data_IF_308065866335
#
_entry.id   IF_308065866335
#
_cell.length_a   1.000
_cell.length_b   1.000
_cell.length_c   1.000
_cell.angle_alpha   90.00
_cell.angle_beta   90.00
_cell.angle_gamma   90.00
#
_symmetry.space_group_name_H-M   'P 1'
#
loop_
_entity.id
_entity.type
_entity.pdbx_description
1 polymer ?
#
# COMPACT_ATOMS: atom_id res chain seq x y z
N UNK A 1 -12.48 10.88 -12.92
CA UNK A 1 -11.47 10.54 -13.97
C UNK A 1 -11.29 10.89 -15.38
N UNK A 2 -11.99 9.84 -16.17
CA UNK A 2 -12.53 10.71 -17.48
C UNK A 2 -13.23 11.57 -17.76
N UNK A 3 -14.30 12.29 -16.79
CA UNK A 3 -14.82 13.40 -17.11
C UNK A 3 -13.62 14.41 -17.00
N UNK A 4 -12.95 14.13 -16.44
CA UNK A 4 -11.74 15.24 -16.16
C UNK A 4 -10.79 14.96 -17.50
N UNK A 5 -10.47 14.04 -17.92
CA UNK A 5 -9.38 13.63 -18.85
C UNK A 5 -9.88 13.54 -20.16
N UNK A 6 -11.00 13.15 -20.75
CA UNK A 6 -11.24 12.73 -21.70
C UNK A 6 -11.56 11.22 -22.18
N UNK A 7 -12.27 10.71 -22.71
CA UNK A 7 -12.66 8.90 -22.80
C UNK A 7 -11.82 8.57 -24.08
N UNK A 8 -11.39 7.39 -23.30
CA UNK A 8 -10.38 6.57 -23.92
C UNK A 8 -8.78 6.57 -24.58
N UNK A 9 -8.44 8.02 -23.47
CA UNK A 9 -7.21 7.84 -23.57
C UNK A 9 -6.15 7.49 -22.72
N UNK A 10 -6.59 5.99 -22.15
CA UNK A 10 -5.88 5.52 -21.03
C UNK A 10 -5.45 6.20 -20.36
N UNK A 11 -5.97 6.95 -19.23
CA UNK A 11 -5.38 7.61 -18.03
C UNK A 11 -5.27 6.93 -17.14
N UNK A 12 -5.71 5.92 -17.20
CA UNK A 12 -5.35 5.04 -15.86
C UNK A 12 -4.39 3.80 -16.48
N UNK A 13 -3.49 3.09 -16.09
CA UNK A 13 -2.47 2.15 -16.30
C UNK A 13 -3.52 0.79 -16.29
N UNK A 14 -3.80 -0.04 -17.20
CA UNK A 14 -4.64 -1.04 -17.44
C UNK A 14 -3.87 -1.80 -18.51
N UNK A 15 -3.32 -3.78 -18.08
CA UNK A 15 -3.20 -4.24 -19.35
C UNK A 15 -2.73 -5.96 -18.60
N UNK A 16 -2.51 -6.75 -18.64
CA UNK A 16 -2.26 -7.81 -17.72
C UNK A 16 -1.40 -7.68 -17.05
N UNK A 17 -1.08 -7.86 -15.74
CA UNK A 17 0.11 -7.76 -14.59
C UNK A 17 1.46 -7.52 -15.33
N UNK A 18 1.72 -8.51 -16.23
CA UNK A 18 3.08 -8.33 -16.91
C UNK A 18 3.52 -6.96 -17.33
N UNK A 19 2.72 -6.33 -17.39
CA UNK A 19 2.86 -4.79 -18.00
C UNK A 19 2.64 -3.79 -16.61
N UNK A 20 2.47 -4.26 -15.39
CA UNK A 20 2.78 -3.44 -14.07
C UNK A 20 3.85 -4.16 -13.14
N UNK A 21 4.56 -4.80 -13.76
CA UNK A 21 5.75 -5.83 -13.39
C UNK A 21 6.63 -4.84 -12.19
N UNK A 22 6.65 -3.12 -12.39
CA UNK A 22 7.28 -2.35 -12.12
C UNK A 22 6.67 -1.80 -10.63
N UNK A 23 5.57 -2.03 -10.21
CA UNK A 23 4.00 -1.63 -9.53
C UNK A 23 4.22 -2.99 -8.68
N UNK A 24 4.09 -4.34 -9.59
CA UNK A 24 4.27 -5.35 -8.55
C UNK A 24 5.69 -5.50 -7.78
N UNK A 25 6.85 -5.18 -8.65
CA UNK A 25 7.79 -5.17 -7.78
C UNK A 25 8.20 -4.30 -6.14
N UNK A 26 7.61 -3.22 -6.45
CA UNK A 26 7.08 -2.23 -5.27
C UNK A 26 6.51 -2.28 -4.33
N UNK A 27 5.44 -3.27 -4.71
CA UNK A 27 4.70 -3.75 -3.61
C UNK A 27 5.08 -5.08 -2.95
N UNK A 28 6.01 -5.63 -3.48
CA UNK A 28 6.89 -6.71 -2.69
C UNK A 28 7.64 -6.17 -1.79
N UNK A 29 8.73 -5.00 -2.40
CA UNK A 29 9.91 -4.08 -1.79
C UNK A 29 9.27 -3.80 -0.26
N UNK A 30 7.90 -3.20 -0.42
CA UNK A 30 7.23 -2.45 0.56
C UNK A 30 6.72 -3.28 1.29
N UNK A 31 6.25 -4.45 0.87
CA UNK A 31 5.79 -5.79 1.76
C UNK A 31 6.85 -6.05 2.84
N UNK A 32 8.40 -6.14 2.00
CA UNK A 32 9.35 -6.93 2.76
C UNK A 32 10.22 -5.42 3.48
N UNK A 33 9.99 -4.18 3.04
CA UNK A 33 10.81 -3.43 3.63
C UNK A 33 9.71 -3.21 5.45
N UNK A 34 8.59 -2.58 5.22
CA UNK A 34 7.59 -3.02 6.26
C UNK A 34 6.33 -3.14 6.74
N UNK A 35 6.10 -3.76 5.45
CA UNK A 35 4.47 -4.16 5.72
C UNK A 35 4.87 -5.56 6.73
N UNK A 36 5.78 -6.63 6.27
CA UNK A 36 5.80 -7.60 7.07
C UNK A 36 5.55 -7.73 8.77
N UNK A 37 6.31 -6.72 9.05
CA UNK A 37 6.32 -6.67 10.76
C UNK A 37 5.07 -6.38 10.87
N UNK A 38 4.35 -5.90 10.55
CA UNK A 38 2.65 -5.49 11.07
C UNK A 38 2.41 -6.63 10.62
N UNK A 39 2.05 -6.94 9.15
CA UNK A 39 1.22 -8.42 9.17
C UNK A 39 2.05 -9.82 10.33
N UNK A 40 2.87 -10.06 10.86
CA UNK A 40 3.16 -10.97 11.70
C UNK A 40 2.70 -10.45 13.13
N UNK A 41 2.98 -9.18 13.17
CA UNK A 41 2.65 -8.51 14.51
C UNK A 41 1.18 -8.44 14.68
N UNK A 42 0.29 -8.37 13.93
CA UNK A 42 -1.76 -8.40 13.53
C UNK A 42 -1.64 -9.96 14.21
N UNK A 43 -0.66 -10.79 13.38
CA UNK A 43 -1.18 -12.76 12.89
C UNK A 43 -0.97 -12.76 14.52
N UNK A 44 -0.13 -12.44 15.00
CA UNK A 44 -0.07 -12.59 16.40
C UNK A 44 -0.65 -12.42 17.88
N UNK A 45 -1.01 -10.79 17.38
CA UNK A 45 -2.37 -10.32 18.12
C UNK A 45 -3.88 -11.69 18.40
N UNK A 46 -3.80 -11.62 16.79
CA UNK A 46 -4.59 -12.64 16.37
C UNK A 46 -5.12 -14.10 17.32
N UNK A 47 -3.79 -14.93 17.19
CA UNK A 47 -3.54 -16.27 17.53
C UNK A 47 -3.40 -16.21 18.99
N UNK A 48 -2.68 -15.35 19.81
CA UNK A 48 -2.36 -15.13 21.25
C UNK A 48 -2.93 -14.04 22.05
N UNK A 49 -3.29 -13.02 21.26
CA UNK A 49 -3.75 -11.61 22.60
C UNK A 49 -5.08 -10.97 22.13
N UNK A 50 -5.91 -12.22 21.28
CA UNK A 50 -7.08 -11.86 21.25
C UNK A 50 -8.16 -11.13 20.81
N UNK A 51 -7.12 -9.93 19.74
CA UNK A 51 -8.07 -9.81 18.35
C UNK A 51 -8.84 -10.58 17.44
N UNK A 52 -9.68 -9.82 16.81
CA UNK A 52 -10.59 -10.63 16.33
C UNK A 52 -11.13 -9.48 14.91
N UNK A 53 -11.01 -10.30 13.87
CA UNK A 53 -10.53 -9.25 12.58
C UNK A 53 -12.34 -9.08 12.26
N UNK A 54 -13.20 -9.97 12.91
CA UNK A 54 -14.10 -10.15 12.35
C UNK A 54 -15.25 -8.94 13.48
N UNK A 55 -14.53 -8.32 14.67
CA UNK A 55 -15.15 -7.13 15.56
C UNK A 55 -14.82 -5.95 14.81
N UNK A 56 -15.62 -5.16 14.26
CA UNK A 56 -15.55 -3.73 13.90
C UNK A 56 -14.47 -2.86 14.93
N UNK A 57 -15.25 -2.86 16.08
CA UNK A 57 -14.60 -2.51 17.06
C UNK A 57 -12.73 -2.97 17.48
N UNK A 58 -12.73 -3.86 17.35
CA UNK A 58 -11.62 -4.07 17.41
C UNK A 58 -10.52 -4.07 16.31
N UNK A 59 -10.95 -3.40 15.09
CA UNK A 59 -10.26 -2.97 13.84
C UNK A 59 -10.13 -1.71 14.08
N UNK A 60 -11.37 -0.93 14.79
CA UNK A 60 -10.81 0.49 15.46
C UNK A 60 -9.99 0.61 16.37
N UNK A 61 -9.70 0.03 17.29
CA UNK A 61 -9.32 -0.05 18.49
C UNK A 61 -7.42 -0.25 17.77
N UNK A 62 -7.54 -0.93 16.83
CA UNK A 62 -5.85 -0.83 16.19
C UNK A 62 -5.87 -0.03 15.32
N UNK A 63 -6.09 0.57 14.68
CA UNK A 63 -6.37 2.31 13.78
C UNK A 63 -6.04 3.08 14.68
N UNK A 64 -6.95 3.43 16.02
CA UNK A 64 -6.45 4.15 17.02
C UNK A 64 -5.04 4.47 17.67
N UNK A 65 -4.72 3.07 18.25
CA UNK A 65 -3.59 2.85 18.81
C UNK A 65 -1.88 2.67 17.63
N UNK A 66 -2.36 2.43 16.55
CA UNK A 66 -0.95 1.80 15.33
C UNK A 66 -0.93 2.41 14.39
N UNK A 67 -2.46 2.97 13.59
CA UNK A 67 -2.35 3.41 12.59
C UNK A 67 -1.01 4.74 12.02
N UNK A 68 -1.09 5.35 13.31
CA UNK A 68 0.04 6.81 13.12
C UNK A 68 1.00 6.14 13.31
N UNK A 69 1.54 5.06 13.83
CA UNK A 69 2.95 4.49 13.36
C UNK A 69 3.12 4.07 12.51
N UNK A 70 2.21 3.40 12.09
CA UNK A 70 2.05 2.31 10.51
C UNK A 70 2.55 3.35 9.08
N UNK A 71 1.62 4.58 9.46
CA UNK A 71 1.89 5.51 8.40
C UNK A 71 3.42 6.34 8.96
N UNK A 72 4.08 6.51 9.82
CA UNK A 72 5.24 6.83 9.98
C UNK A 72 6.03 5.73 9.56
N UNK A 73 6.09 4.31 9.48
CA UNK A 73 7.07 3.68 9.10
C UNK A 73 6.81 3.98 7.48
N UNK A 74 6.03 3.30 7.06
CA UNK A 74 5.71 3.64 5.54
C UNK A 74 6.49 4.95 4.80
N UNK A 75 6.04 6.30 5.52
CA UNK A 75 7.02 7.46 5.29
C UNK A 75 8.22 7.44 5.38
N UNK A 76 8.64 6.73 6.44
CA UNK A 76 10.32 6.08 6.83
C UNK A 76 10.87 5.13 5.43
N UNK A 77 10.00 4.01 5.03
CA UNK A 77 10.43 3.20 4.33
C UNK A 77 10.50 4.19 2.85
N UNK A 78 9.21 5.30 2.47
CA UNK A 78 9.35 5.56 1.30
C UNK A 78 10.31 6.70 1.33
N UNK A 79 11.14 7.60 2.29
CA UNK A 79 11.97 8.35 2.10
C UNK A 79 13.62 8.06 2.01
N UNK A 80 13.89 6.32 2.87
CA UNK A 80 15.35 5.79 2.30
C UNK A 80 14.74 5.46 0.71
N UNK A 81 13.42 4.67 0.31
CA UNK A 81 13.15 4.38 -0.91
C UNK A 81 13.79 5.20 -1.98
N UNK A 82 12.99 6.43 -1.39
CA UNK A 82 13.34 7.32 -2.68
C UNK A 82 14.39 7.76 -2.99
N UNK A 83 15.33 7.57 -1.56
CA UNK A 83 17.11 8.20 -1.95
C UNK A 83 17.94 6.69 -1.91
N UNK A 84 17.40 5.45 -2.01
CA UNK A 84 18.41 4.59 -2.14
C UNK A 84 18.96 4.28 -4.04
N UNK A 85 20.26 4.20 -4.14
CA UNK A 85 20.71 4.19 -5.98
C UNK A 85 20.21 3.25 -6.31
N UNK A 86 19.67 3.09 -7.23
CA UNK A 86 19.40 2.32 -8.50
C UNK A 86 20.99 2.33 -9.61
N UNK A 87 20.60 0.81 -9.52
CA UNK A 87 21.65 0.54 -11.02
C UNK A 87 20.92 -0.27 -11.59
N UNK A 88 20.95 0.78 -12.89
CA UNK A 88 20.62 0.68 -14.32
C UNK A 88 21.72 -0.02 -15.10
N UNK A 89 21.55 -0.90 -15.72
CA UNK A 89 22.43 -1.64 -16.57
C UNK A 89 22.89 0.00 -17.72
N UNK A 90 23.71 -0.22 -18.19
CA UNK A 90 24.54 1.14 -18.89
C UNK A 90 24.12 2.75 -18.50
N UNK A 91 23.86 2.53 -17.15
CA UNK A 91 23.68 4.04 -16.90
C UNK A 91 24.16 4.09 -15.43
N UNK A 92 24.62 5.41 -15.18
CA UNK A 92 25.09 6.04 -14.06
C UNK A 92 24.23 5.96 -12.69
N UNK A 93 24.47 5.44 -11.94
CA UNK A 93 23.96 5.28 -10.22
C UNK A 93 23.22 6.26 -9.79
N UNK A 94 22.17 6.47 -9.60
CA UNK A 94 20.98 7.52 -9.52
C UNK A 94 20.35 7.13 -8.37
N UNK A 95 19.41 8.15 -7.74
CA UNK A 95 18.59 7.68 -6.83
C UNK A 95 17.07 8.21 -7.95
N UNK A 96 15.99 7.25 -7.23
CA UNK A 96 14.90 7.74 -7.50
C UNK A 96 14.13 9.23 -7.74
N UNK A 97 14.77 10.19 -6.52
CA UNK A 97 14.50 11.42 -6.54
C UNK A 97 15.61 12.03 -7.35
N UNK A 98 16.51 11.78 -7.69
CA UNK A 98 17.41 11.98 -8.91
C UNK A 98 16.72 11.90 -10.20
N UNK A 99 16.06 10.74 -10.44
CA UNK A 99 15.97 10.39 -11.90
C UNK A 99 14.71 11.46 -12.17
N UNK A 100 13.61 11.29 -10.97
CA UNK A 100 12.81 12.18 -11.19
C UNK A 100 12.71 13.77 -11.34
N UNK A 101 13.50 14.45 -10.65
CA UNK A 101 13.96 15.83 -11.03
C UNK A 101 14.96 15.97 -11.59
N UNK A 102 16.14 15.60 -12.26
CA UNK A 102 16.32 15.25 -13.77
C UNK A 102 15.32 15.29 -15.00
N UNK A 103 14.64 14.11 -14.40
CA UNK A 103 13.86 13.43 -15.75
C UNK A 103 12.93 15.33 -16.14
N UNK A 104 12.27 15.98 -14.80
CA UNK A 104 11.60 16.91 -14.79
C UNK A 104 12.23 17.87 -15.07
N UNK A 105 13.66 18.20 -15.18
CA UNK A 105 14.46 19.46 -15.90
C UNK A 105 14.64 19.27 -17.59
N UNK A 106 14.73 17.84 -17.30
CA UNK A 106 15.20 17.64 -19.52
C UNK A 106 13.98 17.31 -19.87
N UNK A 107 13.25 16.82 -19.50
CA UNK A 107 11.93 16.13 -20.20
C UNK A 107 10.48 17.12 -20.02
N UNK A 108 10.51 18.56 -19.17
CA UNK A 108 9.48 18.98 -18.84
C UNK A 108 8.91 18.62 -17.10
N UNK A 109 8.03 19.47 -16.70
CA UNK A 109 6.95 18.93 -15.73
C UNK A 109 6.05 17.86 -16.15
N UNK A 110 6.15 16.65 -15.81
CA UNK A 110 5.48 15.57 -16.01
C UNK A 110 4.29 15.53 -14.35
N UNK A 111 3.30 15.71 -14.89
CA UNK A 111 2.22 15.01 -14.01
C UNK A 111 1.41 16.67 -13.31
N UNK A 112 2.10 17.69 -14.28
CA UNK A 112 1.74 18.80 -13.52
C UNK A 112 0.72 19.78 -14.84
N UNK A 113 0.30 18.60 -15.90
CA UNK A 113 -0.17 19.46 -17.46
C UNK A 113 -1.66 19.63 -17.42
N UNK A 114 -1.91 19.83 -16.07
CA UNK A 114 -3.66 20.31 -16.42
C UNK A 114 -3.22 21.45 -16.47
N UNK A 115 -2.08 22.30 -16.63
CA UNK A 115 -2.41 24.16 -17.56
C UNK A 115 -2.19 24.18 -19.03
N UNK A 116 -1.51 23.06 -19.64
CA UNK A 116 -1.10 22.89 -21.15
C UNK A 116 -2.06 21.85 -21.65
N UNK A 117 -1.96 22.38 -22.56
CA UNK A 117 -2.08 21.29 -23.76
C UNK A 117 -1.19 19.84 -23.81
N UNK A 118 -1.96 18.43 -23.91
CA UNK A 118 -0.65 17.97 -23.70
C UNK A 118 -0.14 17.61 -25.03
N UNK A 119 0.61 17.14 -25.33
CA UNK A 119 1.81 16.67 -26.29
C UNK A 119 1.44 15.41 -26.95
N UNK A 120 0.75 14.71 -28.23
CA UNK A 120 0.87 13.95 -28.30
C UNK A 120 2.23 13.33 -28.60
N UNK A 121 2.44 12.99 -27.44
CA UNK A 121 3.55 11.39 -27.45
C UNK A 121 3.18 10.49 -28.15
N UNK A 122 3.42 9.60 -29.37
CA UNK A 122 3.10 8.59 -30.06
C UNK A 122 3.52 7.13 -29.63
N UNK A 123 2.93 6.83 -29.18
CA UNK A 123 3.10 5.96 -27.99
C UNK A 123 3.22 4.77 -28.98
N UNK A 124 4.12 4.45 -29.87
CA UNK A 124 4.18 3.08 -30.94
C UNK A 124 3.72 1.61 -31.01
N UNK A 125 3.80 1.68 -29.33
CA UNK A 125 2.94 0.10 -28.86
C UNK A 125 2.39 0.38 -27.25
N UNK A 126 1.33 0.73 -27.25
CA UNK A 126 0.56 0.39 -26.14
C UNK A 126 0.76 -0.65 -25.05
N UNK A 127 0.84 -2.08 -25.53
CA UNK A 127 1.40 -3.77 -25.47
C UNK A 127 2.34 -3.60 -25.07
N UNK A 128 3.76 -3.06 -25.25
CA UNK A 128 4.73 -2.97 -24.76
C UNK A 128 5.03 -1.90 -23.69
N UNK A 129 4.34 -1.47 -23.41
CA UNK A 129 4.59 -0.01 -22.62
C UNK A 129 4.00 -0.38 -21.10
N UNK A 130 5.44 -0.40 -19.88
CA UNK A 130 4.79 -0.92 -18.52
C UNK A 130 5.52 -2.48 -18.28
N UNK A 131 6.25 -2.97 -19.65
CA UNK A 131 6.23 -4.17 -19.48
C UNK A 131 8.04 -4.32 -19.10
N UNK A 132 8.33 -4.57 -18.07
CA UNK A 132 9.53 -4.91 -17.17
C UNK A 132 10.57 -6.47 -17.87
N UNK A 133 10.47 -6.23 -18.82
CA UNK A 133 11.31 -7.37 -19.17
C UNK A 133 12.69 -8.00 -18.69
N UNK A 134 12.96 -7.07 -17.84
CA UNK A 134 14.56 -8.48 -17.22
C UNK A 134 13.69 -8.45 -15.90
N UNK A 135 12.53 -8.27 -15.45
CA UNK A 135 11.25 -9.44 -13.96
C UNK A 135 10.97 -10.34 -14.84
N UNK A 136 10.21 -10.25 -15.84
CA UNK A 136 9.67 -11.41 -16.72
C UNK A 136 10.33 -12.66 -16.54
N UNK A 137 12.15 -12.33 -16.32
CA UNK A 137 12.73 -13.84 -16.53
C UNK A 137 13.27 -13.99 -14.59
N UNK A 138 12.32 -13.46 -13.78
CA UNK A 138 12.99 -14.17 -12.46
C UNK A 138 11.18 -14.66 -11.78
N UNK A 139 11.41 -15.85 -10.99
CA UNK A 139 10.82 -17.10 -11.31
C UNK A 139 10.01 -16.15 -9.82
N UNK A 140 10.89 -15.62 -9.10
CA UNK A 140 10.35 -15.80 -7.24
C UNK A 140 9.16 -14.50 -7.89
N UNK A 141 9.82 -13.49 -8.21
CA UNK A 141 8.66 -12.37 -8.38
C UNK A 141 7.26 -12.72 -9.69
N UNK A 142 7.35 -13.62 -10.58
CA UNK A 142 6.52 -14.33 -11.14
C UNK A 142 5.49 -14.87 -10.61
N UNK A 143 6.03 -16.54 -9.62
CA UNK A 143 5.50 -16.79 -8.58
C UNK A 143 4.77 -16.10 -7.49
N UNK A 144 5.11 -14.64 -6.92
CA UNK A 144 4.38 -14.05 -6.32
C UNK A 144 3.06 -13.22 -6.98
N UNK A 145 3.23 -12.48 -8.27
CA UNK A 145 2.02 -11.91 -9.23
C UNK A 145 1.44 -12.92 -9.50
N UNK A 146 1.17 -14.56 -9.97
CA UNK A 146 0.78 -15.58 -9.77
C UNK A 146 -0.36 -16.01 -9.13
N UNK A 147 0.69 -15.44 -7.80
CA UNK A 147 -0.09 -16.12 -6.29
C UNK A 147 -1.20 -15.13 -6.07
N UNK A 148 -0.65 -13.84 -6.04
CA UNK A 148 -2.40 -12.94 -6.15
C UNK A 148 -2.78 -11.69 -7.04
N UNK A 149 -2.41 -13.20 -8.31
CA UNK A 149 -3.81 -12.64 -9.31
C UNK A 149 -3.85 -13.95 -10.07
N UNK A 150 -4.96 -14.96 -9.81
CA UNK A 150 -4.75 -16.17 -10.29
C UNK A 150 -5.31 -16.12 -11.92
N UNK A 151 -6.15 -15.26 -11.92
CA UNK A 151 -6.84 -14.99 -13.18
C UNK A 151 -5.54 -14.72 -14.58
N UNK A 152 -4.49 -14.62 -14.47
CA UNK A 152 -3.85 -14.44 -15.11
C UNK A 152 -2.56 -15.88 -15.47
N UNK A 153 -2.92 -16.65 -15.05
CA UNK A 153 -2.59 -17.86 -15.08
C UNK A 153 -2.00 -17.89 -16.84
N UNK A 154 -1.09 -18.48 -17.41
CA UNK A 154 -0.84 -18.69 -18.33
C UNK A 154 -1.93 -19.74 -19.15
N UNK A 155 -2.53 -21.02 -17.92
CA UNK A 155 -3.21 -21.77 -18.31
C UNK A 155 -4.89 -21.32 -18.34
N UNK A 156 -4.96 -20.47 -17.72
CA UNK A 156 -6.64 -19.77 -17.57
C UNK A 156 -7.38 -18.84 -18.66
N UNK A 157 -5.70 -17.72 -19.33
CA UNK A 157 -5.93 -16.79 -20.56
C UNK A 157 -5.92 -17.54 -22.04
N UNK A 158 -6.65 -18.43 -22.26
CA UNK A 158 -6.40 -19.03 -23.53
C UNK A 158 -6.88 -18.08 -25.46
N UNK A 159 -6.81 -17.10 -24.67
CA UNK A 159 -6.14 -15.76 -26.28
C UNK A 159 -5.17 -15.14 -26.14
N UNK A 160 -4.03 -15.84 -26.85
CA UNK A 160 -3.36 -14.64 -27.36
C UNK A 160 -3.21 -13.50 -28.22
N UNK A 161 -4.96 -13.35 -29.11
CA UNK A 161 -5.18 -11.75 -29.49
C UNK A 161 -6.27 -10.83 -29.46
N UNK A 162 -6.62 -11.06 -27.75
CA UNK A 162 -7.56 -10.12 -27.39
C UNK A 162 -7.29 -8.73 -27.18
N UNK A 163 -7.51 -8.12 -28.15
CA UNK A 163 -7.12 -6.59 -27.93
C UNK A 163 -7.89 -6.20 -27.09
N UNK A 164 -7.18 -5.22 -26.01
CA UNK A 164 -7.72 -4.24 -25.22
C UNK A 164 -8.48 -4.74 -23.88
N UNK A 165 -8.36 -5.83 -23.09
CA UNK A 165 -8.44 -6.25 -21.64
C UNK A 165 -9.16 -5.16 -20.48
N UNK A 166 -9.61 -4.06 -21.31
CA UNK A 166 -10.34 -2.67 -20.47
C UNK A 166 -11.16 -3.27 -19.07
N UNK A 167 -11.11 -3.80 -18.08
CA UNK A 167 -12.14 -4.24 -17.14
C UNK A 167 -13.39 -3.92 -17.47
N UNK A 168 -14.59 -4.57 -17.36
CA UNK A 168 -15.75 -3.83 -17.34
C UNK A 168 -15.82 -3.25 -15.83
N UNK A 169 -15.00 -3.16 -14.81
CA UNK A 169 -15.24 -3.10 -13.71
C UNK A 169 -13.66 -2.07 -13.35
N UNK A 170 -13.83 -0.90 -12.70
CA UNK A 170 -12.48 -0.29 -12.06
C UNK A 170 -12.30 -1.18 -10.70
N UNK A 171 -11.36 -1.35 -10.21
CA UNK A 171 -10.84 -1.87 -8.81
C UNK A 171 -10.79 -1.17 -8.37
N UNK A 172 -12.55 -0.31 -7.63
CA UNK A 172 -12.42 1.23 -6.64
C UNK A 172 -12.70 0.14 -5.33
N UNK A 173 -11.26 0.57 -4.08
CA UNK A 173 -11.12 -0.08 -2.77
C UNK A 173 -11.43 1.00 -1.92
N UNK A 174 -13.09 0.71 -2.11
CA UNK A 174 -13.44 2.02 -1.01
C UNK A 174 -13.38 1.65 0.62
N UNK A 175 -12.06 2.17 1.20
CA UNK A 175 -11.75 1.72 2.94
C UNK A 175 -11.98 2.62 3.81
N UNK A 176 -13.16 2.51 3.55
CA UNK A 176 -14.15 3.26 4.78
C UNK A 176 -13.57 2.81 6.14
N UNK A 177 -13.06 3.85 7.21
CA UNK A 177 -12.85 3.60 8.47
C UNK A 177 -13.82 3.17 9.46
N UNK A 178 -13.38 2.71 9.89
CA UNK A 178 -14.80 1.93 11.38
C UNK A 178 -14.85 2.86 12.45
N UNK A 179 -16.35 2.61 12.54
CA UNK A 179 -16.50 3.90 13.62
C UNK A 179 -16.33 3.75 14.89
N UNK A 180 -16.32 4.60 15.69
CA UNK A 180 -15.72 4.44 17.14
C UNK A 180 -16.57 3.77 17.95
N UNK A 181 -16.74 2.32 18.57
CA UNK A 181 -17.82 2.24 19.40
C UNK A 181 -17.38 3.22 20.87
N UNK A 182 -16.72 4.16 21.38
CA UNK A 182 -17.25 4.67 22.04
C UNK A 182 -17.53 5.99 22.02
N UNK A 183 -18.42 6.90 22.82
CA UNK A 183 -18.81 8.08 23.32
C UNK A 183 -17.25 8.49 23.86
N UNK A 184 -17.67 10.59 23.15
CA UNK A 184 -16.40 10.94 23.63
C UNK A 184 -15.59 11.01 24.85
N UNK A 185 -16.64 10.73 25.94
CA UNK A 185 -16.13 10.76 27.71
C UNK A 185 -15.21 9.41 27.83
N UNK A 186 -15.88 8.21 27.19
CA UNK A 186 -15.30 6.81 27.44
C UNK A 186 -14.09 6.75 26.35
N UNK A 187 -13.43 7.52 25.09
CA UNK A 187 -12.70 7.57 24.22
C UNK A 187 -11.47 8.15 25.49
N UNK A 188 -12.22 9.74 26.24
CA UNK A 188 -10.82 10.32 26.77
C UNK A 188 -10.45 9.15 28.05
N UNK A 189 -11.29 8.81 28.95
CA UNK A 189 -10.95 7.92 29.63
C UNK A 189 -9.77 6.80 29.36
N UNK A 190 -10.28 6.01 28.36
CA UNK A 190 -9.36 5.36 27.27
C UNK A 190 -7.90 5.11 27.29
N UNK A 191 -8.29 6.65 27.06
CA UNK A 191 -6.70 7.35 25.92
C UNK A 191 -5.62 7.97 27.60
N UNK A 192 -6.51 8.80 28.75
CA UNK A 192 -6.09 9.13 29.67
C UNK A 192 -5.42 7.54 30.30
N UNK A 193 -5.82 6.57 30.78
CA UNK A 193 -5.65 5.53 31.40
C UNK A 193 -4.32 4.77 30.26
N UNK A 194 -4.53 4.73 29.18
CA UNK A 194 -3.30 4.33 28.33
C UNK A 194 -2.11 5.16 28.37
N UNK A 195 -2.20 6.22 28.34
CA UNK A 195 -1.05 7.50 28.82
C UNK A 195 -0.66 7.36 29.89
N UNK A 196 -1.30 6.70 30.97
CA UNK A 196 -0.72 6.67 32.43
C UNK A 196 0.17 5.36 32.67
N UNK A 197 -0.29 4.25 31.59
CA UNK A 197 0.19 2.54 32.18
C UNK A 197 0.89 2.37 31.37
N UNK A 198 1.37 2.92 29.88
CA UNK A 198 1.94 2.63 28.81
C UNK A 198 2.90 3.09 27.87
N UNK A 199 4.10 2.87 27.60
CA UNK A 199 4.81 3.83 26.20
C UNK A 199 3.82 3.76 25.01
N UNK A 200 3.50 4.46 24.69
CA UNK A 200 2.54 4.86 23.40
C UNK A 200 3.44 4.76 22.30
N UNK A 201 4.78 5.60 22.50
CA UNK A 201 5.89 6.00 21.72
C UNK A 201 6.60 5.28 21.33
N UNK A 202 6.60 3.97 21.81
CA UNK A 202 7.88 3.00 21.61
C UNK A 202 7.43 2.31 20.24
N UNK A 203 9.01 2.32 19.58
CA UNK A 203 8.75 1.35 18.29
C UNK A 203 8.58 0.35 18.56
N UNK A 204 9.39 -0.65 19.72
CA UNK A 204 9.02 -1.94 20.12
C UNK A 204 8.03 -2.42 19.67
N UNK A 205 7.93 -4.03 19.24
CA UNK A 205 7.05 -4.79 18.82
C UNK A 205 6.08 -5.39 20.50
N UNK A 206 7.20 -5.14 21.14
CA UNK A 206 6.96 -5.99 22.45
C UNK A 206 5.93 -5.07 23.46
N UNK A 207 6.73 -3.68 23.06
CA UNK A 207 5.74 -2.87 23.74
C UNK A 207 4.62 -3.17 23.18
N UNK A 208 4.40 -2.46 21.87
CA UNK A 208 3.34 -2.50 21.45
C UNK A 208 2.20 -3.48 21.46
N UNK A 209 2.73 -4.83 21.87
CA UNK A 209 1.94 -6.31 22.19
C UNK A 209 1.60 -5.48 23.75
N UNK A 210 1.87 -5.04 24.52
CA UNK A 210 1.40 -4.85 26.14
C UNK A 210 0.23 -3.63 25.67
N UNK A 211 0.60 -2.63 24.62
CA UNK A 211 -0.33 -1.49 24.53
C UNK A 211 -1.33 -2.17 24.02
N UNK A 212 -1.47 -3.19 23.20
CA UNK A 212 -3.09 -3.56 22.69
C UNK A 212 -3.43 -4.79 24.07
N UNK A 213 -2.87 -5.19 24.75
CA UNK A 213 -3.59 -5.61 25.73
C UNK A 213 -4.17 -5.06 26.82
N UNK A 214 -3.36 -4.10 27.45
CA UNK A 214 -3.45 -2.67 27.68
C UNK A 214 -4.98 -1.91 27.53
N UNK A 215 -4.48 -2.02 26.36
CA UNK A 215 -6.41 -1.00 25.73
C UNK A 215 -7.25 -1.86 25.80
N UNK A 216 -7.25 -2.83 25.27
CA UNK A 216 -8.08 -4.05 24.81
C UNK A 216 -8.40 -4.40 26.65
N UNK A 217 -7.78 -4.41 27.52
CA UNK A 217 -8.81 -4.78 29.03
C UNK A 217 -9.42 -3.48 29.29
N UNK A 218 -8.68 -2.08 29.04
CA UNK A 218 -9.80 -1.03 29.33
C UNK A 218 -11.09 -1.05 28.48
N UNK A 219 -10.94 -1.07 27.30
CA UNK A 219 -11.99 -1.29 26.75
C UNK A 219 -13.09 -1.88 27.39
N UNK A 220 -12.63 -3.18 27.65
CA UNK A 220 -13.87 -4.38 28.06
C UNK A 220 -14.37 -3.61 29.38
N UNK A 221 -13.45 -2.86 30.55
CA UNK A 221 -14.11 -2.61 31.63
C UNK A 221 -14.84 -1.30 31.41
N UNK A 222 -14.59 -0.31 30.61
CA UNK A 222 -15.66 0.41 29.96
C UNK A 222 -17.16 0.36 29.79
N UNK A 223 -16.75 -1.03 28.95
CA UNK A 223 -18.13 -1.93 28.18
C UNK A 223 -18.91 -2.27 29.14
N UNK A 224 -18.16 -3.08 30.09
CA UNK A 224 -18.70 -3.32 31.47
C UNK A 224 -19.45 -2.45 32.51
N UNK A 225 -18.67 -1.01 32.11
CA UNK A 225 -19.09 0.05 33.54
C UNK A 225 -18.42 -0.25 34.46
N UNK A 226 -17.43 -0.47 34.61
CA UNK A 226 -16.43 -0.88 36.03
C UNK A 226 -15.22 0.18 35.56
N UNK A 227 -15.04 1.14 34.70
CA UNK A 227 -13.95 1.84 34.49
C UNK A 227 -13.90 2.95 34.75
#
# INVERSE_FOLDING_TARGET
MEELNGSGRGSFIWGRSVHNTRIERLWYDVTHGFGKKWKVFFLDLEANHGFNPTRPGHIWLLHHLFLASVNRDAQDWAEAWNSHQLTVRRARERSPRDLFLFGMLREGARGISSFLAPEEEGIEDINEYGVDWEVKNEPELMAHLFENNPQEHPDISNDPFAAASTPANLSEVLCDPPNCPFTSAELATLDEHLNASVDLFSRNMNVRRVVWQAALQIARQIQQGVA
#
